data_IF_517762122271
#
_entry.id   IF_517762122271
#
_cell.length_a   1.000
_cell.length_b   1.000
_cell.length_c   1.000
_cell.angle_alpha   90.00
_cell.angle_beta   90.00
_cell.angle_gamma   90.00
#
_symmetry.space_group_name_H-M   'P 1'
#
loop_
_entity.id
_entity.type
_entity.pdbx_description
1 polymer ?
#
# COMPACT_ATOMS: atom_id res chain seq x y z
N UNK A 1 75.33 14.77 -48.10
CA UNK A 1 74.43 13.53 -47.96
C UNK A 1 73.36 14.19 -46.93
N UNK A 2 72.21 14.83 -47.65
CA UNK A 2 71.68 15.34 -46.31
C UNK A 2 70.16 15.03 -46.37
N UNK A 3 69.96 14.16 -45.91
CA UNK A 3 68.57 13.56 -45.01
C UNK A 3 67.64 14.69 -44.79
N UNK A 4 66.79 15.07 -45.75
CA UNK A 4 65.72 16.02 -45.11
C UNK A 4 64.10 15.04 -44.50
N UNK A 5 63.94 15.17 -43.14
CA UNK A 5 62.76 14.32 -42.54
C UNK A 5 61.74 15.25 -42.74
N UNK A 6 60.90 14.68 -43.80
CA UNK A 6 59.24 15.02 -43.54
C UNK A 6 57.96 14.81 -42.44
N UNK A 7 58.05 15.76 -41.83
CA UNK A 7 56.72 15.63 -40.58
C UNK A 7 55.89 15.38 -41.10
N UNK A 8 54.87 14.11 -40.73
CA UNK A 8 53.44 13.95 -41.33
C UNK A 8 52.16 15.01 -40.81
N UNK A 9 51.25 14.99 -41.53
CA UNK A 9 50.16 16.30 -41.51
C UNK A 9 49.78 16.24 -39.91
N UNK A 10 48.78 16.96 -38.99
CA UNK A 10 48.65 16.95 -37.66
C UNK A 10 46.99 17.60 -38.01
N UNK A 11 46.33 17.14 -39.52
CA UNK A 11 45.19 17.21 -39.45
C UNK A 11 44.39 16.20 -39.13
N UNK A 12 45.13 14.76 -39.44
CA UNK A 12 44.00 13.80 -39.26
C UNK A 12 44.31 13.08 -38.07
N UNK A 13 44.70 13.95 -37.19
CA UNK A 13 44.32 13.18 -35.71
C UNK A 13 43.17 13.36 -34.75
N UNK A 14 42.66 15.21 -35.02
CA UNK A 14 42.03 15.44 -34.49
C UNK A 14 40.48 15.06 -35.06
N UNK A 15 39.92 14.07 -35.73
CA UNK A 15 38.81 13.98 -36.22
C UNK A 15 38.15 12.51 -35.72
N UNK A 16 39.10 11.86 -35.30
CA UNK A 16 38.92 10.56 -34.63
C UNK A 16 38.71 10.66 -33.27
N UNK A 17 39.06 11.42 -32.46
CA UNK A 17 38.58 11.81 -31.17
C UNK A 17 37.21 12.22 -30.52
N UNK A 18 36.32 12.79 -31.29
CA UNK A 18 34.91 13.66 -31.32
C UNK A 18 34.05 12.12 -31.39
N UNK A 19 34.54 11.20 -32.30
CA UNK A 19 33.45 10.25 -32.26
C UNK A 19 32.99 9.27 -31.30
N UNK A 20 34.14 8.94 -30.43
CA UNK A 20 34.35 7.88 -29.43
C UNK A 20 33.08 8.59 -27.68
N UNK A 21 33.10 10.00 -28.06
CA UNK A 21 32.08 10.83 -26.85
C UNK A 21 31.19 10.37 -26.99
N UNK A 22 30.30 10.17 -28.54
CA UNK A 22 28.76 10.38 -28.18
C UNK A 22 27.73 9.33 -28.41
N UNK A 23 29.58 7.86 -27.73
CA UNK A 23 28.17 6.61 -27.59
C UNK A 23 28.00 6.18 -26.15
N UNK A 24 28.82 7.29 -25.05
CA UNK A 24 28.66 6.73 -23.95
C UNK A 24 27.74 7.08 -22.77
N UNK A 25 26.61 7.77 -24.00
CA UNK A 25 25.47 8.81 -23.14
C UNK A 25 24.20 7.81 -22.98
N UNK A 26 23.76 6.40 -23.58
CA UNK A 26 22.80 6.09 -23.80
C UNK A 26 22.64 4.99 -22.66
N UNK A 27 22.82 4.53 -21.78
CA UNK A 27 22.72 3.89 -20.67
C UNK A 27 22.37 4.33 -19.54
N UNK A 28 21.47 5.41 -19.94
CA UNK A 28 20.45 5.74 -18.41
C UNK A 28 19.66 4.51 -18.55
N UNK A 29 20.11 3.30 -17.93
CA UNK A 29 18.95 2.48 -17.50
C UNK A 29 17.89 3.29 -16.53
N UNK A 30 17.00 2.72 -17.00
CA UNK A 30 15.54 2.82 -16.07
C UNK A 30 15.45 2.23 -15.07
N UNK A 31 15.80 2.69 -13.98
CA UNK A 31 15.62 2.13 -12.46
C UNK A 31 13.99 2.50 -12.55
N UNK A 32 13.55 1.27 -12.91
CA UNK A 32 11.79 1.22 -12.18
C UNK A 32 12.30 1.44 -10.59
N UNK A 33 12.08 2.72 -10.28
CA UNK A 33 11.63 2.78 -8.70
C UNK A 33 10.51 2.24 -8.03
N UNK A 34 10.24 1.49 -7.71
CA UNK A 34 8.87 1.13 -7.07
C UNK A 34 8.65 1.81 -5.89
N UNK A 35 7.63 2.39 -6.60
CA UNK A 35 6.92 4.21 -5.09
C UNK A 35 6.73 2.81 -3.96
N UNK A 36 7.67 3.70 -3.02
CA UNK A 36 7.36 3.09 -1.34
C UNK A 36 6.22 3.78 -1.24
N UNK A 37 5.12 3.13 -0.12
CA UNK A 37 4.35 4.02 0.23
C UNK A 37 4.71 4.49 2.12
N UNK A 38 3.78 5.64 2.04
CA UNK A 38 4.22 5.98 3.63
C UNK A 38 3.62 5.08 4.56
N UNK A 39 3.96 5.29 6.11
CA UNK A 39 4.03 4.59 7.11
C UNK A 39 2.03 4.34 7.34
N UNK A 40 1.81 3.37 7.81
CA UNK A 40 -0.04 3.47 7.73
C UNK A 40 -0.22 2.96 9.45
N UNK A 41 -0.68 3.24 9.86
CA UNK A 41 -1.33 2.91 10.73
C UNK A 41 -2.83 2.67 11.39
N UNK A 42 -2.97 1.51 11.73
CA UNK A 42 -4.75 1.13 11.64
C UNK A 42 -5.01 1.15 12.84
N UNK A 43 -5.87 2.07 13.50
CA UNK A 43 -6.62 2.30 15.30
C UNK A 43 -7.67 1.14 15.35
N UNK A 44 -7.64 0.03 15.72
CA UNK A 44 -9.25 -0.35 16.26
C UNK A 44 -9.48 -0.09 17.34
N UNK A 45 -10.86 -0.39 17.53
CA UNK A 45 -12.17 0.22 18.77
C UNK A 45 -11.42 -1.31 19.79
N UNK A 46 -11.33 -1.19 20.93
CA UNK A 46 -11.00 -2.25 21.95
C UNK A 46 -11.89 -3.44 21.39
N UNK A 47 -10.51 -5.19 21.59
CA UNK A 47 -11.46 -6.48 21.17
C UNK A 47 -12.25 -6.45 20.00
N UNK A 48 -12.01 -5.63 19.02
CA UNK A 48 -12.44 -5.86 18.05
C UNK A 48 -11.89 -6.81 17.13
N UNK A 49 -12.78 -7.70 16.38
CA UNK A 49 -12.62 -9.13 16.17
C UNK A 49 -13.48 -9.10 14.52
N UNK A 50 -12.87 -9.45 13.22
CA UNK A 50 -13.98 -9.36 11.82
C UNK A 50 -13.21 -8.63 10.86
N UNK A 51 -13.76 -8.31 9.81
CA UNK A 51 -13.65 -7.78 8.73
C UNK A 51 -13.89 -5.99 9.26
N UNK A 52 -12.71 -5.09 8.16
CA UNK A 52 -12.91 -3.67 8.50
C UNK A 52 -11.89 -2.81 7.08
N UNK A 53 -12.77 -2.14 6.77
CA UNK A 53 -12.22 -1.44 5.56
C UNK A 53 -12.39 0.18 5.77
N UNK A 54 -11.32 0.76 4.37
CA UNK A 54 -11.00 1.91 4.28
C UNK A 54 -11.36 2.15 3.41
N UNK A 55 -12.37 3.75 3.35
CA UNK A 55 -12.91 3.74 1.56
C UNK A 55 -12.44 5.23 1.58
N UNK A 56 -12.06 5.07 0.42
CA UNK A 56 -11.12 6.52 0.29
C UNK A 56 -11.81 7.42 -0.54
N UNK A 57 -11.26 8.27 -0.73
CA UNK A 57 -11.89 9.53 -1.57
C UNK A 57 -13.25 10.07 -1.28
N UNK A 58 -13.62 9.95 0.01
CA UNK A 58 -14.51 10.43 0.53
C UNK A 58 -15.26 11.47 0.49
N UNK A 59 -15.41 12.58 0.24
CA UNK A 59 -15.98 13.83 0.22
C UNK A 59 -16.37 14.31 1.67
N UNK A 60 -17.47 13.39 1.82
CA UNK A 60 -18.02 13.09 3.81
C UNK A 60 -17.53 12.06 4.80
N UNK A 61 -15.97 12.05 4.32
CA UNK A 61 -15.02 11.38 4.93
C UNK A 61 -14.57 12.15 6.43
N UNK A 62 -13.79 11.55 7.14
CA UNK A 62 -12.90 11.94 8.04
C UNK A 62 -11.87 12.64 7.09
N UNK A 63 -11.02 13.38 7.84
CA UNK A 63 -9.65 14.50 7.13
C UNK A 63 -8.17 13.04 7.20
N UNK A 64 -7.75 13.03 6.58
CA UNK A 64 -6.07 12.14 6.91
C UNK A 64 -5.56 12.81 7.79
N UNK A 65 -5.67 11.81 8.86
CA UNK A 65 -4.25 12.66 10.09
C UNK A 65 -3.24 11.80 10.02
N UNK A 66 -2.20 12.50 10.83
CA UNK A 66 -0.59 11.88 10.77
C UNK A 66 -0.11 11.97 12.22
N UNK A 67 0.61 11.02 12.45
CA UNK A 67 0.99 11.04 13.97
C UNK A 67 2.31 9.97 13.41
N UNK A 68 3.63 11.08 13.59
CA UNK A 68 4.82 10.20 13.41
C UNK A 68 5.27 9.93 12.12
N UNK A 69 4.61 10.85 10.93
CA UNK A 69 5.15 10.50 9.95
C UNK A 69 4.24 9.27 8.97
N UNK A 70 3.72 8.51 10.24
CA UNK A 70 2.21 7.65 9.55
C UNK A 70 1.11 8.17 8.78
N UNK A 71 0.35 8.07 8.12
CA UNK A 71 -1.10 7.97 8.00
C UNK A 71 -1.95 7.51 9.41
N UNK A 72 -2.80 7.65 9.47
CA UNK A 72 -3.17 7.45 10.54
C UNK A 72 -5.17 7.02 10.04
N UNK A 73 -5.18 5.73 10.33
CA UNK A 73 -6.91 5.40 9.74
C UNK A 73 -7.46 4.68 11.44
N UNK A 74 -8.13 5.82 11.68
CA UNK A 74 -9.06 5.17 13.28
C UNK A 74 -10.56 4.47 12.60
N UNK A 75 -10.63 3.33 12.95
CA UNK A 75 -11.75 2.15 12.74
C UNK A 75 -12.86 2.32 13.32
N UNK A 76 -13.69 2.94 12.72
CA UNK A 76 -15.31 3.16 14.12
C UNK A 76 -15.68 1.44 14.10
N UNK A 77 -16.64 1.70 15.17
CA UNK A 77 -17.11 -0.01 15.88
C UNK A 77 -17.86 -0.57 14.57
N UNK A 78 -18.39 0.02 13.64
CA UNK A 78 -19.41 -0.54 12.35
C UNK A 78 -17.86 -1.32 11.37
N UNK A 79 -16.68 -1.27 11.69
CA UNK A 79 -15.52 -1.59 10.71
C UNK A 79 -15.47 -1.16 9.52
N UNK A 80 -16.22 0.05 9.11
CA UNK A 80 -15.58 1.08 7.81
C UNK A 80 -15.52 2.44 8.14
N UNK A 81 -14.68 2.63 7.88
CA UNK A 81 -13.69 4.11 8.08
C UNK A 81 -14.13 4.70 6.45
N UNK A 82 -15.26 5.92 6.26
CA UNK A 82 -14.40 6.72 5.04
C UNK A 82 -13.49 7.86 5.47
N UNK A 83 -13.05 8.07 4.16
CA UNK A 83 -12.02 9.16 4.72
C UNK A 83 -11.70 10.03 3.42
N UNK A 84 -11.45 11.29 3.60
CA UNK A 84 -11.26 12.14 2.29
C UNK A 84 -9.62 11.96 1.51
N UNK A 85 -8.91 10.92 2.29
CA UNK A 85 -7.59 10.17 2.39
C UNK A 85 -7.79 9.79 0.67
N UNK A 86 -6.69 9.98 -0.07
CA UNK A 86 -6.38 9.29 -1.31
C UNK A 86 -6.01 8.08 -1.11
N UNK A 87 -5.99 6.62 -1.48
CA UNK A 87 -5.74 5.66 -1.48
C UNK A 87 -4.09 5.51 -1.75
N UNK A 88 -3.53 5.15 -1.03
CA UNK A 88 -1.53 5.51 -1.57
C UNK A 88 -1.39 4.16 -1.99
N UNK A 89 -0.59 4.77 -3.06
CA UNK A 89 -0.27 3.53 -4.61
C UNK A 89 1.32 2.89 -4.03
N UNK A 90 1.99 1.76 -4.51
CA UNK A 90 3.16 1.34 -3.97
C UNK A 90 3.25 0.35 -3.23
N UNK A 91 4.15 -0.16 -2.40
CA UNK A 91 4.75 -1.17 -1.95
C UNK A 91 5.14 -0.56 -0.61
N UNK A 92 4.49 -1.23 0.72
CA UNK A 92 4.82 -0.89 2.10
C UNK A 92 5.59 -1.67 2.22
N UNK A 93 5.98 -1.31 3.16
CA UNK A 93 7.62 -1.93 4.28
C UNK A 93 6.57 -2.63 5.39
N UNK A 94 6.96 -4.11 5.58
CA UNK A 94 5.94 -4.76 6.95
C UNK A 94 5.77 -4.29 7.49
N UNK A 95 7.23 -3.58 8.35
CA UNK A 95 7.09 -2.60 9.61
C UNK A 95 6.30 -1.61 9.81
N UNK A 96 6.29 -0.66 8.08
CA UNK A 96 5.70 0.27 8.28
C UNK A 96 3.82 0.56 8.43
N UNK A 97 3.62 -1.32 7.96
CA UNK A 97 2.11 -1.01 8.18
C UNK A 97 1.91 -1.79 10.01
N UNK A 98 1.14 -0.88 10.70
CA UNK A 98 1.12 -1.49 11.90
C UNK A 98 -0.28 -1.00 12.44
N UNK A 99 -0.89 -1.77 13.44
CA UNK A 99 -2.05 -1.98 14.15
C UNK A 99 -2.07 -2.26 15.20
N UNK A 100 -2.94 -1.15 15.78
CA UNK A 100 -3.38 -0.84 17.17
C UNK A 100 -4.61 -0.76 17.44
N UNK A 101 -4.55 -1.51 19.04
CA UNK A 101 -6.18 -1.00 19.65
C UNK A 101 -6.01 -0.14 20.23
N UNK A 102 -7.31 0.67 20.63
CA UNK A 102 -7.69 1.62 21.37
C UNK A 102 -8.51 1.52 22.71
N UNK A 103 -7.91 0.99 23.62
CA UNK A 103 -8.05 0.77 25.17
C UNK A 103 -8.90 1.19 26.07
N UNK A 104 -8.13 2.80 25.87
CA UNK A 104 -9.00 3.62 26.16
C UNK A 104 -8.51 5.23 25.22
N UNK A 105 -9.62 6.01 25.44
CA UNK A 105 -8.85 7.46 24.65
C UNK A 105 -7.17 7.74 24.59
N UNK A 106 -6.93 8.06 25.12
CA UNK A 106 -5.57 7.89 24.88
C UNK A 106 -4.27 7.12 25.22
N UNK A 107 -4.88 5.58 25.23
CA UNK A 107 -4.09 4.45 24.73
C UNK A 107 -4.62 3.28 24.00
N UNK A 108 -3.04 3.48 23.13
CA UNK A 108 -3.14 2.70 22.24
C UNK A 108 -2.06 1.64 22.57
N UNK A 109 -2.76 0.19 22.42
CA UNK A 109 -1.93 -1.03 22.54
C UNK A 109 -1.56 -1.66 21.17
N UNK A 110 -0.37 -1.83 20.29
CA UNK A 110 0.62 -2.20 19.51
C UNK A 110 -0.19 -3.54 19.39
N UNK A 111 -1.02 -4.20 18.48
CA UNK A 111 -1.70 -5.46 18.49
C UNK A 111 -0.25 -6.19 17.45
N UNK A 112 0.37 -7.15 18.18
CA UNK A 112 0.73 -8.75 18.12
C UNK A 112 0.01 -9.41 17.33
N UNK A 113 0.47 -9.25 15.84
CA UNK A 113 -0.26 -10.21 15.11
C UNK A 113 0.50 -11.15 13.70
N UNK A 114 0.05 -11.51 13.36
CA UNK A 114 0.93 -12.81 12.24
C UNK A 114 0.01 -12.44 11.07
N UNK A 115 0.19 -12.56 10.11
CA UNK A 115 0.09 -12.07 8.50
C UNK A 115 -0.19 -13.55 8.35
N UNK A 116 -1.76 -13.91 7.42
CA UNK A 116 -1.98 -14.99 6.79
C UNK A 116 -1.52 -14.42 5.27
N UNK A 117 -1.01 -15.35 4.77
CA UNK A 117 -1.16 -15.57 3.36
C UNK A 117 -2.41 -16.34 2.42
N UNK A 118 -2.68 -17.06 3.05
CA UNK A 118 -4.11 -18.30 2.58
C UNK A 118 -4.78 -18.94 3.70
N UNK A 119 -5.65 -18.85 4.38
CA UNK A 119 -6.55 -19.66 4.96
C UNK A 119 -6.62 -20.85 4.25
N UNK A 120 -6.23 -21.96 4.77
CA UNK A 120 -7.18 -23.18 4.70
C UNK A 120 -8.24 -23.61 5.46
N UNK A 121 -9.47 -23.88 4.79
CA UNK A 121 -10.39 -24.27 4.88
C UNK A 121 -10.88 -25.07 6.06
N UNK A 122 -10.19 -26.26 5.38
CA UNK A 122 -10.08 -27.73 5.81
C UNK A 122 -9.48 -28.08 7.14
N UNK A 123 -8.45 -27.06 7.79
CA UNK A 123 -8.26 -27.00 9.49
C UNK A 123 -8.86 -26.61 10.07
N UNK A 124 -9.37 -27.75 11.28
CA UNK A 124 -9.48 -26.83 12.43
C UNK A 124 -8.45 -25.94 13.23
N UNK A 125 -8.57 -24.73 13.65
CA UNK A 125 -7.58 -24.21 13.72
C UNK A 125 -7.68 -24.00 15.68
N UNK A 126 -6.89 -24.03 16.19
CA UNK A 126 -7.46 -24.21 17.76
C UNK A 126 -6.40 -23.68 18.61
N UNK A 127 -5.62 -22.37 17.47
CA UNK A 127 -4.61 -21.33 18.50
C UNK A 127 -5.39 -20.15 18.26
N UNK A 128 -4.79 -19.39 19.37
CA UNK A 128 -5.41 -17.92 20.15
C UNK A 128 -4.51 -16.93 19.91
N UNK A 129 -3.62 -17.47 18.51
CA UNK A 129 -3.08 -16.49 17.67
C UNK A 129 -3.68 -15.30 17.42
N UNK A 130 -3.22 -14.21 17.22
CA UNK A 130 -4.01 -13.12 16.55
C UNK A 130 -3.42 -12.96 15.17
N UNK A 131 -4.28 -13.13 14.48
CA UNK A 131 -3.70 -12.95 12.56
C UNK A 131 -4.75 -12.11 11.84
N UNK A 132 -3.95 -11.37 10.79
CA UNK A 132 -4.43 -10.09 9.92
C UNK A 132 -4.31 -11.03 8.50
N UNK A 133 -5.09 -10.59 7.54
CA UNK A 133 -5.41 -11.45 6.62
C UNK A 133 -6.03 -10.09 5.83
N UNK A 134 -5.72 -9.95 4.45
CA UNK A 134 -5.84 -8.85 3.20
C UNK A 134 -4.80 -7.71 3.26
N UNK A 135 -5.30 -6.41 2.94
CA UNK A 135 -4.59 -5.44 2.64
C UNK A 135 -4.29 -5.09 1.57
N UNK A 136 -5.04 -5.65 0.37
CA UNK A 136 -5.02 -5.44 -0.68
C UNK A 136 -5.77 -4.53 -1.21
N UNK A 137 -5.41 -3.61 -2.04
CA UNK A 137 -6.25 -2.39 -3.05
C UNK A 137 -7.48 -3.29 -3.31
N UNK A 138 -9.24 -2.88 -2.75
CA UNK A 138 -9.88 -3.16 -3.87
C UNK A 138 -10.64 -1.61 -4.69
N UNK A 139 -11.06 -2.05 -5.35
CA UNK A 139 -12.24 -1.54 -6.21
C UNK A 139 -13.72 -2.13 -6.23
N UNK A 140 -14.55 -1.16 -6.11
CA UNK A 140 -16.10 -1.35 -6.28
C UNK A 140 -15.96 -0.25 -7.77
N UNK A 141 -16.61 -0.78 -8.91
CA UNK A 141 -17.03 -0.40 -9.99
C UNK A 141 -18.01 -0.09 -10.36
N UNK A 142 -19.36 0.89 -10.25
CA UNK A 142 -20.33 1.20 -11.51
C UNK A 142 -20.55 1.34 -12.90
N UNK A 143 -20.41 1.18 -13.27
CA UNK A 143 -20.55 1.41 -14.84
C UNK A 143 -21.71 2.30 -15.43
N UNK A 144 -22.58 2.48 -14.47
CA UNK A 144 -23.68 3.43 -14.99
C UNK A 144 -23.38 4.45 -14.45
N UNK A 145 -23.13 4.60 -13.44
CA UNK A 145 -23.44 5.41 -12.49
C UNK A 145 -21.71 6.62 -12.79
N UNK A 146 -20.92 5.58 -13.49
CA UNK A 146 -19.70 6.57 -13.68
C UNK A 146 -18.52 6.41 -12.64
N UNK A 147 -18.73 5.64 -11.41
CA UNK A 147 -18.20 5.54 -10.51
C UNK A 147 -17.49 4.69 -10.00
N UNK A 148 -16.09 4.74 -9.23
CA UNK A 148 -14.85 3.50 -8.85
C UNK A 148 -14.72 4.12 -7.47
N UNK A 149 -14.56 3.37 -6.62
CA UNK A 149 -14.44 3.37 -5.23
C UNK A 149 -13.79 2.45 -4.88
N UNK A 150 -12.34 3.33 -4.43
CA UNK A 150 -11.12 2.36 -3.81
C UNK A 150 -11.28 2.35 -2.19
N UNK A 151 -11.20 0.90 -1.83
CA UNK A 151 -10.75 0.78 -0.78
C UNK A 151 -9.56 -0.65 -0.27
N UNK A 152 -9.25 -0.72 0.95
CA UNK A 152 -8.64 -1.32 1.20
C UNK A 152 -8.84 -2.09 2.55
N UNK A 153 -8.81 -3.60 2.58
CA UNK A 153 -9.82 -4.74 3.55
C UNK A 153 -8.86 -5.49 4.26
N UNK A 154 -9.37 -5.58 5.52
CA UNK A 154 -8.60 -6.40 6.42
C UNK A 154 -9.30 -7.02 7.20
N UNK A 155 -9.23 -8.20 7.32
CA UNK A 155 -9.48 -9.35 8.68
C UNK A 155 -8.92 -9.26 9.64
N UNK A 156 -9.17 -9.50 10.85
CA UNK A 156 -8.54 -9.44 12.33
C UNK A 156 -8.93 -10.15 13.11
N UNK A 157 -8.21 -11.16 13.69
CA UNK A 157 -8.90 -12.19 14.63
C UNK A 157 -8.09 -13.49 14.70
N UNK A 158 -8.40 -14.41 15.69
CA UNK A 158 -7.77 -15.80 15.37
C UNK A 158 -8.36 -16.74 13.89
N UNK A 159 -7.50 -17.69 13.93
CA UNK A 159 -7.93 -18.25 12.18
C UNK A 159 -9.60 -18.86 12.17
N UNK A 160 -10.22 -19.06 13.81
CA UNK A 160 -11.69 -19.03 13.85
C UNK A 160 -12.00 -18.49 13.37
N UNK A 161 -11.89 -17.44 14.07
CA UNK A 161 -12.89 -16.06 13.84
C UNK A 161 -12.64 -15.47 12.81
N UNK A 162 -11.89 -15.45 11.64
CA UNK A 162 -11.43 -14.79 10.41
C UNK A 162 -12.44 -16.31 9.43
N UNK A 163 -12.63 -17.08 9.39
CA UNK A 163 -13.02 -18.20 9.25
C UNK A 163 -14.64 -17.80 9.55
N UNK A 164 -15.12 -17.49 10.73
CA UNK A 164 -16.64 -17.11 10.75
C UNK A 164 -17.36 -16.67 9.86
N UNK A 165 -18.56 -17.17 9.54
CA UNK A 165 -18.94 -16.18 8.30
C UNK A 165 -19.77 -14.62 9.26
N UNK A 166 -19.84 -14.67 10.46
CA UNK A 166 -20.87 -13.64 11.26
C UNK A 166 -19.67 -12.68 11.16
N UNK A 167 -18.21 -12.88 10.88
CA UNK A 167 -17.11 -11.64 10.98
C UNK A 167 -17.47 -11.51 9.83
N UNK A 168 -17.53 -12.00 8.87
CA UNK A 168 -17.30 -11.47 7.70
C UNK A 168 -18.25 -10.19 7.56
N UNK A 169 -17.83 -9.32 6.20
CA UNK A 169 -18.90 -8.13 5.65
C UNK A 169 -18.62 -7.30 4.41
N UNK A 170 -19.72 -7.65 4.08
CA UNK A 170 -20.05 -7.13 2.41
C UNK A 170 -20.19 -5.99 2.45
N UNK A 171 -18.54 -5.80 1.70
CA UNK A 171 -18.15 -3.93 1.06
C UNK A 171 -19.13 -3.45 0.28
N UNK A 172 -19.12 -4.24 -1.41
CA UNK A 172 -20.02 -4.08 -2.07
C UNK A 172 -21.97 -3.62 -1.37
N UNK A 173 -22.49 -4.23 -0.63
CA UNK A 173 -23.49 -4.32 -0.07
C UNK A 173 -23.70 -2.92 0.62
N UNK A 174 -22.58 -2.70 1.27
CA UNK A 174 -22.34 -1.45 2.10
C UNK A 174 -22.33 0.03 1.26
N UNK A 175 -21.08 -0.48 0.36
CA UNK A 175 -21.31 0.84 -0.55
C UNK A 175 -22.56 1.03 -1.36
N UNK A 176 -23.26 0.18 -1.84
CA UNK A 176 -24.98 0.78 -2.38
C UNK A 176 -25.56 0.83 -1.31
N UNK A 177 -25.93 0.59 -0.01
CA UNK A 177 -26.95 1.02 0.75
C UNK A 177 -26.26 2.33 1.21
N UNK A 178 -25.32 3.25 1.35
CA UNK A 178 -24.86 4.42 1.75
C UNK A 178 -24.88 4.84 0.37
N UNK A 179 -25.07 4.52 -0.96
CA UNK A 179 -25.13 5.88 -1.90
C UNK A 179 -23.75 6.42 -2.16
N UNK A 180 -22.48 5.55 -1.83
CA UNK A 180 -21.20 6.04 -1.97
C UNK A 180 -20.27 6.76 -3.39
N UNK A 181 -21.50 5.76 -4.48
CA UNK A 181 -21.45 6.23 -5.92
C UNK A 181 -22.48 7.23 -6.52
#
# INVERSE_FOLDING_TARGET
MTTTFTLPDFKSIVLCSFATALLSYSLTACSDTVQQREAEHYILPANYVGAFYVIFDQASGEPLQYQADARQYRIPTNGVLLTQARISEGVIAADKLRFFRQDTPEQLTEITARWLTSIDTAQAYQDNTTYIFGGGPGVYSNSELKCDIHFRGFHIGTKSQILDEVNHFDIESFIQQNKLC
#
